data_IF_971599470492
#
_entry.id   IF_971599470492
#
_cell.length_a   1.000
_cell.length_b   1.000
_cell.length_c   1.000
_cell.angle_alpha   90.00
_cell.angle_beta   90.00
_cell.angle_gamma   90.00
#
_symmetry.space_group_name_H-M   'P 1'
#
loop_
_entity.id
_entity.type
_entity.pdbx_description
1 polymer ?
#
# COMPACT_ATOMS: atom_id res chain seq x y z
N UNK A 1 14.03 -2.74 16.34
CA UNK A 1 14.50 -2.59 15.02
C UNK A 1 15.11 -1.11 14.99
N UNK A 2 16.46 -0.72 14.80
CA UNK A 2 16.64 0.55 14.63
C UNK A 2 16.73 1.07 13.33
N UNK A 3 15.98 2.26 12.93
CA UNK A 3 15.79 2.69 11.82
C UNK A 3 16.51 4.26 11.66
N UNK A 4 17.36 4.34 10.54
CA UNK A 4 17.95 5.96 10.48
C UNK A 4 17.44 6.62 9.36
N UNK A 5 17.48 7.69 9.69
CA UNK A 5 16.31 8.91 8.36
C UNK A 5 17.81 8.99 7.52
N UNK A 6 17.38 9.02 6.05
CA UNK A 6 17.93 9.53 4.86
C UNK A 6 17.44 10.06 4.45
N UNK A 7 17.77 11.09 3.17
CA UNK A 7 17.47 11.45 2.58
C UNK A 7 17.71 11.52 1.19
N UNK A 8 16.35 11.21 0.23
CA UNK A 8 16.59 11.06 -0.91
C UNK A 8 16.76 12.28 -2.42
N UNK A 9 16.89 11.55 -3.09
CA UNK A 9 17.14 12.65 -4.38
C UNK A 9 15.95 13.56 -4.56
N UNK A 10 14.71 13.13 -4.61
CA UNK A 10 13.97 14.29 -4.68
C UNK A 10 13.36 15.37 -3.17
N UNK A 11 14.35 15.38 -2.44
CA UNK A 11 14.72 15.96 -1.21
C UNK A 11 13.69 15.74 -0.27
N UNK A 12 13.27 14.25 -0.13
CA UNK A 12 11.98 13.67 0.86
C UNK A 12 13.09 12.42 2.02
N UNK A 13 12.27 12.51 3.04
CA UNK A 13 12.72 11.62 4.00
C UNK A 13 12.45 10.37 3.35
N UNK A 14 13.50 9.14 3.68
CA UNK A 14 13.08 7.79 3.93
C UNK A 14 14.05 6.80 5.06
N UNK A 15 13.68 5.85 5.45
CA UNK A 15 14.02 5.16 7.03
C UNK A 15 14.76 4.29 6.15
N UNK A 16 15.88 3.82 6.70
CA UNK A 16 16.99 2.56 6.64
C UNK A 16 17.11 1.58 7.68
N UNK A 17 17.06 0.73 7.27
CA UNK A 17 16.49 -0.50 8.52
C UNK A 17 18.35 -1.26 7.90
N UNK A 18 19.42 -0.75 9.43
CA UNK A 18 20.56 -1.76 8.93
C UNK A 18 20.54 -2.96 9.19
N UNK A 19 19.24 -4.15 10.08
CA UNK A 19 19.18 -5.37 9.76
C UNK A 19 18.37 -6.07 8.65
N UNK A 20 18.01 -5.54 7.77
CA UNK A 20 17.47 -5.45 6.67
C UNK A 20 18.37 -5.15 4.96
N UNK A 21 19.46 -4.37 5.07
CA UNK A 21 20.01 -3.96 4.26
C UNK A 21 18.90 -3.04 3.17
N UNK A 22 18.05 -2.32 4.10
CA UNK A 22 16.68 -1.76 2.96
C UNK A 22 16.61 -0.77 3.40
N UNK A 23 15.86 0.16 2.72
CA UNK A 23 14.75 1.19 2.26
C UNK A 23 13.72 1.13 2.54
N UNK A 24 12.94 2.05 3.36
CA UNK A 24 11.44 1.89 3.18
C UNK A 24 11.10 2.76 1.97
N UNK A 25 11.38 2.80 1.42
CA UNK A 25 11.41 3.75 -0.38
C UNK A 25 12.30 4.08 -1.17
N UNK A 26 11.93 4.16 -2.32
CA UNK A 26 13.74 4.19 -3.79
C UNK A 26 14.38 5.60 -2.91
N UNK A 27 15.84 5.09 -2.93
CA UNK A 27 16.38 6.62 -2.69
C UNK A 27 16.86 7.32 -4.06
N UNK A 28 16.43 7.29 -4.93
CA UNK A 28 15.76 8.11 -6.33
C UNK A 28 14.56 9.07 -5.63
N UNK A 29 13.97 9.07 -4.49
CA UNK A 29 12.74 9.46 -4.22
C UNK A 29 11.34 9.19 -3.57
N UNK A 30 11.31 9.25 -2.23
CA UNK A 30 10.00 8.46 -1.64
C UNK A 30 9.00 9.10 -2.16
N UNK A 31 8.60 10.52 -2.34
CA UNK A 31 7.16 11.06 -2.90
C UNK A 31 7.30 11.13 -4.09
N UNK A 32 8.40 11.32 -5.10
CA UNK A 32 7.85 10.64 -6.69
C UNK A 32 7.88 9.56 -6.64
N UNK A 33 8.20 8.48 -6.51
CA UNK A 33 7.88 7.01 -6.12
C UNK A 33 6.54 6.60 -6.03
N UNK A 34 6.63 6.99 -4.59
CA UNK A 34 4.94 7.01 -3.94
C UNK A 34 3.62 7.67 -4.90
N UNK A 35 3.70 8.97 -5.64
CA UNK A 35 3.22 9.26 -6.31
C UNK A 35 2.66 8.74 -7.94
N UNK A 36 3.97 7.97 -8.09
CA UNK A 36 3.72 7.53 -9.17
C UNK A 36 3.20 6.28 -9.46
N UNK A 37 3.46 5.22 -8.08
CA UNK A 37 2.57 3.93 -8.33
C UNK A 37 1.75 3.70 -7.85
N UNK A 38 1.62 4.54 -6.32
CA UNK A 38 0.11 4.36 -5.99
C UNK A 38 -0.48 5.68 -6.11
N UNK A 39 -0.63 7.07 -6.47
CA UNK A 39 -1.24 7.55 -6.73
C UNK A 39 -1.41 7.82 -8.48
N UNK A 40 -0.92 7.93 -9.27
CA UNK A 40 -1.20 7.62 -10.57
C UNK A 40 -1.84 6.58 -11.67
N UNK A 41 -0.77 5.66 -11.35
CA UNK A 41 -1.37 4.11 -11.61
C UNK A 41 -2.31 3.51 -10.88
N UNK A 42 -2.64 4.03 -9.74
CA UNK A 42 -3.78 3.42 -8.53
C UNK A 42 -5.07 4.28 -8.19
N UNK A 43 -4.92 5.35 -7.20
CA UNK A 43 -5.76 6.01 -6.82
C UNK A 43 -6.74 6.82 -7.96
N UNK A 44 -6.04 7.50 -9.04
CA UNK A 44 -6.48 8.18 -9.96
C UNK A 44 -7.06 7.61 -10.96
N UNK A 45 -6.91 6.11 -11.12
CA UNK A 45 -7.33 5.67 -11.96
C UNK A 45 -8.42 4.64 -11.72
N UNK A 46 -8.58 4.61 -10.44
CA UNK A 46 -9.97 4.50 -9.49
C UNK A 46 -11.40 5.08 -9.84
N UNK A 47 -12.18 4.38 -10.95
CA UNK A 47 -13.72 5.56 -11.18
C UNK A 47 -14.61 5.72 -10.01
N UNK A 48 -14.64 5.25 -8.57
CA UNK A 48 -15.33 5.34 -8.00
C UNK A 48 -15.55 6.51 -7.00
N UNK A 49 -16.57 7.03 -6.52
CA UNK A 49 -16.55 7.90 -5.36
C UNK A 49 -16.23 7.44 -3.97
N UNK A 50 -16.34 6.22 -3.86
CA UNK A 50 -16.37 5.93 -2.30
C UNK A 50 -15.12 5.00 -2.34
N UNK A 51 -13.80 4.97 -1.85
CA UNK A 51 -12.90 3.84 -2.34
C UNK A 51 -12.76 2.91 -1.39
N UNK A 52 -12.67 1.94 -0.65
CA UNK A 52 -11.85 0.98 -0.08
C UNK A 52 -10.48 1.25 -0.49
N UNK A 53 -9.63 1.12 0.27
CA UNK A 53 -7.78 0.95 0.28
C UNK A 53 -7.66 -0.15 1.10
N UNK A 54 -6.66 -0.64 0.74
CA UNK A 54 -6.07 -1.59 1.15
C UNK A 54 -4.43 -1.21 1.34
N UNK A 55 -3.70 -0.86 2.08
CA UNK A 55 -2.31 -0.74 2.18
C UNK A 55 -1.58 -2.08 3.17
N UNK A 56 -0.67 -2.49 2.34
CA UNK A 56 0.04 -3.25 2.97
C UNK A 56 1.40 -2.66 3.36
N UNK A 57 1.30 -2.58 4.75
CA UNK A 57 2.91 -1.44 4.94
C UNK A 57 2.41 -0.32 5.41
N UNK A 58 2.02 0.35 6.48
CA UNK A 58 1.74 1.79 6.72
C UNK A 58 3.09 2.55 6.91
N UNK A 59 4.29 1.85 7.42
CA UNK A 59 5.19 2.29 7.37
C UNK A 59 5.73 3.85 7.97
N UNK A 60 5.73 4.69 7.10
CA UNK A 60 5.93 5.83 7.57
C UNK A 60 4.92 7.12 7.15
N UNK A 61 3.56 6.60 6.29
CA UNK A 61 2.34 6.92 6.23
C UNK A 61 2.59 7.90 5.42
N UNK A 62 3.56 7.82 4.49
CA UNK A 62 3.32 8.35 3.26
C UNK A 62 2.19 8.46 2.04
N UNK A 63 2.04 7.43 1.58
CA UNK A 63 0.63 6.73 0.73
C UNK A 63 -0.60 7.20 1.25
N UNK A 64 -1.00 7.50 2.45
CA UNK A 64 -2.10 7.32 3.20
C UNK A 64 -2.31 9.18 3.06
N UNK A 65 -0.87 9.83 3.12
CA UNK A 65 -0.96 11.51 3.52
C UNK A 65 -0.99 11.91 1.59
N UNK A 66 -0.15 11.04 0.84
CA UNK A 66 -0.42 11.25 -0.48
C UNK A 66 -2.01 11.10 -1.05
N UNK A 67 -2.48 10.00 -0.64
CA UNK A 67 -3.81 9.43 -0.91
C UNK A 67 -4.91 10.65 -0.38
N UNK A 68 -4.62 11.39 0.72
CA UNK A 68 -5.34 12.45 0.81
C UNK A 68 -5.14 13.78 0.65
N UNK A 69 -3.92 14.30 0.27
CA UNK A 69 -3.51 15.10 -0.52
C UNK A 69 -4.01 15.02 -1.98
N UNK A 70 -4.30 13.91 -2.65
CA UNK A 70 -4.83 13.54 -3.97
C UNK A 70 -6.31 13.24 -4.03
N UNK A 71 -7.15 12.89 -3.26
CA UNK A 71 -8.54 12.11 -3.24
C UNK A 71 -9.65 12.98 -3.77
N UNK A 72 -9.22 14.41 -3.92
CA UNK A 72 -10.47 15.24 -4.11
C UNK A 72 -11.83 15.12 -3.51
N UNK A 73 -12.40 14.65 -4.30
CA UNK A 73 -13.97 14.75 -3.44
C UNK A 73 -14.19 13.58 -3.16
N UNK A 74 -14.20 12.32 -3.44
CA UNK A 74 -13.53 11.44 -3.07
C UNK A 74 -13.85 11.36 -1.55
N UNK A 75 -14.30 9.96 -1.03
CA UNK A 75 -14.34 9.13 0.12
C UNK A 75 -13.72 8.20 0.17
N UNK A 76 -12.87 8.19 1.25
CA UNK A 76 -11.77 6.97 1.15
C UNK A 76 -12.22 6.22 2.85
N UNK A 77 -12.23 4.79 2.29
CA UNK A 77 -11.68 4.34 3.56
C UNK A 77 -10.33 3.52 3.52
N UNK A 78 -9.39 3.90 4.15
CA UNK A 78 -8.43 3.74 4.27
C UNK A 78 -7.99 3.14 5.46
N UNK A 79 -7.69 1.29 4.86
CA UNK A 79 -7.37 0.00 5.50
C UNK A 79 -5.37 0.17 5.73
N UNK A 80 -4.57 0.39 6.58
CA UNK A 80 -3.24 -0.26 6.53
C UNK A 80 -3.30 -0.93 7.83
N UNK A 81 -2.02 -2.20 7.00
CA UNK A 81 -1.51 -2.93 8.22
C UNK A 81 0.07 -2.53 8.35
N UNK A 82 0.20 -2.92 9.78
CA UNK A 82 1.67 -2.17 10.14
C UNK A 82 1.72 -3.59 11.61
N UNK A 83 3.29 -4.00 11.41
CA UNK A 83 3.79 -4.81 11.95
C UNK A 83 5.03 -4.59 13.61
N UNK A 84 5.43 -3.20 13.02
CA UNK A 84 6.03 -2.31 13.59
C UNK A 84 5.93 -0.69 13.27
N UNK A 85 4.78 -0.56 13.95
CA UNK A 85 4.62 1.23 13.90
C UNK A 85 5.90 2.27 13.91
N UNK A 86 6.24 3.42 13.83
CA UNK A 86 7.08 4.13 14.27
C UNK A 86 6.82 4.75 15.26
N UNK A 87 8.31 5.04 15.98
CA UNK A 87 7.71 5.61 17.34
C UNK A 87 7.63 7.31 17.60
N UNK A 88 7.13 8.11 18.14
CA UNK A 88 6.61 9.62 17.97
C UNK A 88 7.97 10.25 17.34
N UNK A 89 9.32 10.14 18.01
CA UNK A 89 10.30 10.96 17.58
C UNK A 89 10.85 9.88 16.34
N UNK A 90 10.43 9.24 15.53
CA UNK A 90 10.91 8.81 14.21
C UNK A 90 9.77 9.73 12.88
N UNK A 91 8.70 9.57 13.65
CA UNK A 91 7.32 10.18 12.67
C UNK A 91 7.76 11.63 12.09
N UNK A 92 8.10 12.22 13.21
CA UNK A 92 8.14 13.63 13.80
C UNK A 92 9.09 14.54 12.53
N UNK A 93 10.21 13.09 12.51
CA UNK A 93 11.15 14.13 11.91
C UNK A 93 10.86 13.99 10.22
N UNK A 94 9.93 13.54 9.89
CA UNK A 94 10.01 12.95 8.63
C UNK A 94 8.84 14.47 8.05
N UNK A 95 9.64 14.74 6.96
CA UNK A 95 9.54 15.99 5.96
C UNK A 95 8.46 16.14 5.22
N UNK A 96 7.66 15.19 4.94
CA UNK A 96 6.13 14.79 4.03
C UNK A 96 5.43 16.07 3.51
N UNK A 97 4.86 16.31 5.38
CA UNK A 97 3.69 17.44 5.33
C UNK A 97 4.35 19.02 4.34
N UNK A 98 5.96 18.75 4.82
CA UNK A 98 6.69 20.28 4.52
C UNK A 98 6.97 20.04 2.85
N UNK A 99 7.05 18.95 1.89
CA UNK A 99 6.99 19.07 0.76
C UNK A 99 5.99 18.49 -0.10
N UNK A 100 4.99 18.21 0.72
CA UNK A 100 3.95 18.05 -0.05
C UNK A 100 2.61 18.79 0.18
N UNK A 101 2.34 19.11 0.70
CA UNK A 101 1.96 20.59 1.31
C UNK A 101 1.57 20.90 2.87
N UNK A 102 2.16 22.05 3.13
CA UNK A 102 2.35 22.32 4.71
C UNK A 102 1.10 22.24 5.48
N UNK A 103 -0.29 22.23 4.82
CA UNK A 103 -1.61 22.26 5.59
C UNK A 103 -2.09 20.85 5.81
N UNK A 104 -1.49 19.71 5.59
CA UNK A 104 -1.14 18.43 6.01
C UNK A 104 -0.08 17.81 7.28
N UNK A 105 0.30 19.05 7.91
CA UNK A 105 0.91 18.84 8.95
C UNK A 105 0.18 18.08 9.96
N UNK A 106 -0.89 18.82 10.56
CA UNK A 106 -2.12 18.11 11.33
C UNK A 106 -2.60 16.63 11.18
N UNK A 107 -3.00 16.78 9.74
CA UNK A 107 -3.21 15.47 9.30
C UNK A 107 -2.27 14.35 9.43
N UNK A 108 -1.02 14.43 9.04
CA UNK A 108 -0.31 13.48 9.17
C UNK A 108 -0.14 13.10 10.77
N UNK A 109 0.31 13.89 11.63
CA UNK A 109 0.59 13.49 13.03
C UNK A 109 -0.53 12.86 13.78
N UNK A 110 -1.84 13.31 13.31
CA UNK A 110 -3.35 13.05 13.70
C UNK A 110 -3.16 11.00 13.10
N UNK A 111 -2.75 10.91 11.53
CA UNK A 111 -2.95 9.24 11.32
C UNK A 111 -1.76 8.74 11.75
N UNK A 112 -0.35 9.20 12.20
CA UNK A 112 0.16 8.64 13.66
C UNK A 112 -0.29 8.25 14.59
N UNK A 113 -0.72 9.51 15.62
CA UNK A 113 -1.15 9.45 16.96
C UNK A 113 -3.02 8.24 17.09
N UNK A 114 -3.59 8.42 16.21
CA UNK A 114 -4.90 7.88 15.88
C UNK A 114 -5.33 6.78 16.41
N UNK A 115 -5.85 5.88 16.78
CA UNK A 115 -6.36 4.77 17.79
C UNK A 115 -6.15 3.65 16.85
N UNK A 116 -5.96 2.51 16.87
CA UNK A 116 -5.59 1.62 16.41
C UNK A 116 -6.93 0.83 16.01
N UNK A 117 -7.46 -0.28 15.20
CA UNK A 117 -8.19 -0.95 14.75
C UNK A 117 -9.57 -0.57 14.99
N UNK A 118 -9.55 0.90 14.45
CA UNK A 118 -11.37 1.43 14.21
C UNK A 118 -11.07 2.40 13.44
N UNK A 119 -12.40 2.86 12.41
CA UNK A 119 -12.31 4.04 11.55
C UNK A 119 -12.12 5.41 12.25
N UNK A 120 -11.23 6.18 11.86
CA UNK A 120 -11.24 7.36 12.34
C UNK A 120 -10.66 8.24 11.18
N UNK A 121 -12.11 9.45 11.35
CA UNK A 121 -11.72 10.30 10.69
C UNK A 121 -10.72 11.54 10.66
N UNK A 122 -9.22 11.49 9.79
CA UNK A 122 -8.70 12.34 9.72
C UNK A 122 -8.84 13.96 9.23
N UNK A 123 -9.69 14.04 7.57
CA UNK A 123 -10.43 15.26 7.63
C UNK A 123 -11.31 14.44 6.90
N UNK A 124 -12.19 15.29 6.15
CA UNK A 124 -13.49 15.25 5.70
C UNK A 124 -13.45 14.12 4.52
N UNK A 125 -14.24 12.98 5.04
CA UNK A 125 -14.79 12.44 4.08
C UNK A 125 -13.03 11.05 3.49
N UNK A 126 -12.10 11.28 4.75
CA UNK A 126 -10.81 10.01 4.61
C UNK A 126 -10.69 9.64 6.11
N UNK A 127 -10.91 8.65 6.25
CA UNK A 127 -11.18 8.00 7.17
C UNK A 127 -9.97 7.09 6.99
N UNK A 128 -9.39 6.40 8.12
CA UNK A 128 -8.13 5.54 8.40
C UNK A 128 -8.28 4.63 9.28
N UNK A 129 -8.06 3.36 9.27
CA UNK A 129 -7.89 2.25 10.03
C UNK A 129 -6.62 1.80 10.15
N UNK A 130 -6.05 1.63 11.42
CA UNK A 130 -4.80 1.24 10.88
C UNK A 130 -5.22 0.11 11.74
N UNK A 131 -4.41 -1.01 11.01
CA UNK A 131 -3.81 -2.50 12.22
C UNK A 131 -2.69 -2.85 12.58
N UNK A 132 -2.37 -2.91 13.62
CA UNK A 132 -1.35 -3.68 14.55
C UNK A 132 -1.32 -5.27 14.68
N UNK A 133 -0.62 -5.79 12.66
CA UNK A 133 -1.61 -7.49 13.11
C UNK A 133 0.08 -7.56 11.82
N UNK A 134 0.12 -9.02 11.89
CA UNK A 134 1.11 -9.56 10.91
C UNK A 134 0.19 -9.82 9.54
N UNK A 135 0.25 -9.19 8.34
CA UNK A 135 0.02 -9.69 6.78
C UNK A 135 -0.26 -11.36 6.99
N UNK A 136 0.34 -11.95 7.57
CA UNK A 136 0.68 -13.52 7.57
C UNK A 136 -0.28 -14.20 8.05
N UNK A 137 -0.93 -13.43 9.21
CA UNK A 137 -1.85 -13.93 9.96
C UNK A 137 -3.26 -13.24 10.05
N UNK A 138 -3.32 -11.95 9.78
CA UNK A 138 -4.43 -11.49 9.46
C UNK A 138 -5.77 -12.00 8.96
N UNK A 139 -7.23 -11.84 8.99
CA UNK A 139 -8.17 -12.03 7.98
C UNK A 139 -8.93 -10.35 8.18
N UNK A 140 -8.76 -10.31 6.68
CA UNK A 140 -10.14 -9.19 6.36
C UNK A 140 -11.62 -9.57 6.19
N UNK A 141 -12.23 -10.62 7.04
CA UNK A 141 -13.80 -10.99 6.65
C UNK A 141 -14.47 -10.15 7.86
N UNK A 142 -13.91 -8.95 8.12
CA UNK A 142 -14.42 -7.78 8.95
C UNK A 142 -14.59 -6.24 8.08
N UNK A 143 -13.46 -6.28 6.86
CA UNK A 143 -13.55 -5.15 6.40
C UNK A 143 -14.76 -5.63 4.76
N UNK A 144 -15.36 -4.53 4.02
CA UNK A 144 -15.75 -4.77 2.90
C UNK A 144 -14.88 -4.43 2.06
N UNK A 145 -15.23 -5.64 0.61
CA UNK A 145 -14.57 -5.62 -0.23
C UNK A 145 -13.43 -4.60 -0.72
N UNK A 146 -12.09 -4.11 -0.79
CA UNK A 146 -11.23 -3.53 -1.52
C UNK A 146 -11.40 -2.94 -2.82
N UNK A 147 -11.05 -2.06 -2.95
CA UNK A 147 -10.95 -1.71 -4.10
C UNK A 147 -9.88 -1.40 -5.05
N UNK A 148 -9.15 -0.83 -4.31
CA UNK A 148 -7.51 -0.86 -4.52
C UNK A 148 -6.42 -1.10 -3.31
N UNK A 149 -5.41 -1.85 -4.07
CA UNK A 149 -4.52 -2.54 -3.14
C UNK A 149 -3.58 -1.62 -3.23
N UNK A 150 -2.28 -1.01 -2.23
CA UNK A 150 -1.46 -0.57 -2.41
C UNK A 150 -0.39 -1.62 -1.79
N UNK A 151 0.29 -2.76 -2.22
CA UNK A 151 1.28 -3.53 -2.10
C UNK A 151 2.50 -2.93 -2.00
N UNK A 152 2.76 -2.37 -0.67
CA UNK A 152 3.81 -1.65 -0.43
C UNK A 152 4.99 -2.40 0.72
N UNK A 153 5.51 -4.06 0.69
CA UNK A 153 5.79 -4.66 1.39
C UNK A 153 7.58 -4.35 0.79
N UNK A 154 8.30 -4.95 2.13
CA UNK A 154 9.93 -5.03 1.72
C UNK A 154 10.15 -6.03 0.44
N UNK A 155 11.54 -5.68 -0.10
CA UNK A 155 11.22 -6.47 -1.81
C UNK A 155 11.55 -7.88 -1.26
N UNK A 156 11.12 -8.81 -2.43
CA UNK A 156 10.84 -10.60 -2.53
C UNK A 156 12.12 -10.74 -1.95
N UNK A 157 13.18 -10.55 -1.99
CA UNK A 157 14.57 -10.85 -1.26
C UNK A 157 14.98 -10.74 -0.01
N UNK A 158 14.23 -9.61 0.50
CA UNK A 158 14.20 -8.85 2.29
C UNK A 158 13.07 -10.13 2.61
N UNK A 159 11.85 -9.65 2.69
CA UNK A 159 10.63 -10.36 2.86
C UNK A 159 10.05 -11.54 2.16
N UNK A 160 10.33 -12.23 2.02
CA UNK A 160 9.79 -13.50 0.59
C UNK A 160 8.79 -14.12 1.08
N UNK A 161 8.38 -13.86 1.93
CA UNK A 161 6.98 -14.34 2.61
C UNK A 161 5.91 -13.56 2.89
N UNK A 162 5.85 -12.39 2.27
CA UNK A 162 4.88 -11.38 1.81
C UNK A 162 4.63 -11.54 0.63
N UNK A 163 5.18 -12.21 -0.19
CA UNK A 163 5.03 -12.38 -1.93
C UNK A 163 4.78 -13.78 -2.04
N UNK A 164 3.97 -14.46 -1.05
CA UNK A 164 3.68 -15.83 -1.63
C UNK A 164 2.48 -15.77 -1.80
N UNK A 165 2.32 -17.12 -2.63
CA UNK A 165 0.73 -16.91 -3.39
C UNK A 165 -0.55 -17.43 -2.62
N UNK A 166 -0.11 -17.41 -1.35
CA UNK A 166 -1.58 -17.73 -0.50
C UNK A 166 -1.64 -16.35 0.60
N UNK A 167 -0.96 -15.30 0.08
CA UNK A 167 -0.87 -13.68 0.89
C UNK A 167 -1.58 -13.23 -0.43
N UNK A 168 -1.69 -13.32 -1.71
CA UNK A 168 -1.67 -12.73 -2.52
C UNK A 168 -3.44 -13.40 -2.74
N UNK A 169 -3.39 -14.94 -2.58
CA UNK A 169 -4.73 -15.25 -2.72
C UNK A 169 -5.95 -14.67 -1.50
N UNK A 170 -5.47 -14.69 -0.26
CA UNK A 170 -6.07 -14.12 0.50
C UNK A 170 -6.34 -12.21 0.78
N UNK A 171 -5.61 -11.68 -0.41
CA UNK A 171 -6.13 -10.46 -0.50
C UNK A 171 -6.64 -10.42 -2.26
N UNK A 172 -6.58 -11.26 -2.71
CA UNK A 172 -7.17 -11.11 -4.04
C UNK A 172 -8.96 -12.18 -3.54
N UNK A 173 -9.33 -12.82 -2.83
CA UNK A 173 -10.77 -13.10 -2.09
C UNK A 173 -11.25 -12.08 -1.59
N UNK A 174 -10.51 -10.85 -0.82
CA UNK A 174 -10.99 -9.97 -0.20
C UNK A 174 -10.95 -8.54 -1.21
N UNK A 175 -10.70 -8.38 -2.53
CA UNK A 175 -10.52 -7.75 -3.84
C UNK A 175 -11.87 -7.49 -4.39
N UNK A 176 -12.16 -6.29 -4.33
CA UNK A 176 -13.67 -6.46 -5.60
C UNK A 176 -13.63 -6.84 -6.56
N UNK A 177 -14.46 -7.43 -7.55
CA UNK A 177 -14.72 -7.78 -9.16
C UNK A 177 -14.07 -5.86 -9.63
N UNK A 178 -13.09 -6.20 -10.82
CA UNK A 178 -12.56 -4.95 -11.31
C UNK A 178 -11.56 -3.96 -10.11
N UNK A 179 -11.16 -4.60 -8.77
CA UNK A 179 -10.82 -4.07 -7.86
C UNK A 179 -8.97 -4.14 -8.54
N UNK A 180 -8.31 -2.77 -8.36
CA UNK A 180 -6.97 -2.78 -8.74
C UNK A 180 -6.18 -2.81 -7.75
N UNK A 181 -4.95 -3.57 -8.14
CA UNK A 181 -3.44 -4.00 -7.45
C UNK A 181 -2.47 -2.89 -8.07
N UNK A 182 -1.52 -2.51 -7.17
CA UNK A 182 -0.36 -1.56 -7.43
C UNK A 182 0.58 -1.85 -6.26
N UNK A 183 1.65 -1.95 -7.12
CA UNK A 183 3.10 -2.61 -6.64
C UNK A 183 4.14 -1.54 -7.06
N UNK A 184 5.74 -1.51 -6.34
CA UNK A 184 6.68 -0.92 -7.04
C UNK A 184 7.49 -2.23 -7.72
N UNK A 185 7.05 -3.29 -7.25
CA UNK A 185 7.50 -4.52 -7.60
C UNK A 185 7.61 -4.95 -9.22
N UNK A 186 8.53 -5.33 -9.45
CA UNK A 186 8.45 -5.63 -11.40
C UNK A 186 9.10 -6.95 -11.76
N UNK A 187 8.82 -7.89 -10.45
CA UNK A 187 9.66 -9.29 -10.59
C UNK A 187 8.48 -10.08 -11.20
N UNK A 188 8.61 -11.11 -12.12
CA UNK A 188 8.09 -11.97 -12.76
C UNK A 188 7.48 -12.98 -12.45
N UNK A 189 7.75 -13.59 -11.36
CA UNK A 189 7.22 -14.39 -10.32
C UNK A 189 5.89 -14.15 -9.25
N UNK A 190 6.07 -12.85 -8.96
CA UNK A 190 4.78 -12.29 -8.63
C UNK A 190 3.68 -11.91 -9.46
N UNK A 191 4.31 -11.39 -10.76
CA UNK A 191 3.23 -11.37 -11.51
C UNK A 191 2.67 -12.23 -12.09
N UNK A 192 3.13 -13.56 -12.32
CA UNK A 192 2.54 -14.77 -12.56
C UNK A 192 1.62 -15.44 -11.27
N UNK A 193 2.06 -15.09 -9.69
CA UNK A 193 1.25 -15.23 -8.42
C UNK A 193 -0.10 -14.73 -8.67
N UNK A 194 0.18 -13.36 -9.01
CA UNK A 194 -1.06 -12.63 -8.90
C UNK A 194 -1.96 -12.51 -9.69
N UNK A 195 -1.48 -13.32 -11.16
CA UNK A 195 -2.30 -13.43 -12.28
C UNK A 195 -3.19 -15.31 -12.04
N UNK A 196 -2.20 -15.86 -10.98
CA UNK A 196 -3.35 -17.21 -10.81
C UNK A 196 -3.78 -17.13 -9.69
N UNK A 197 -4.31 -15.91 -9.28
CA UNK A 197 -5.16 -15.18 -8.47
C UNK A 197 -6.11 -14.71 -8.86
N UNK A 198 -6.32 -14.23 -9.82
CA UNK A 198 -7.21 -13.53 -10.75
C UNK A 198 -7.21 -12.77 -11.08
N UNK A 199 -6.17 -12.13 -10.77
CA UNK A 199 -5.55 -10.52 -11.77
C UNK A 199 -5.07 -10.60 -12.65
N UNK A 200 -5.66 -9.99 -14.09
CA UNK A 200 -5.23 -9.78 -15.40
C UNK A 200 -4.15 -8.72 -14.67
N UNK A 201 -2.77 -8.80 -15.11
CA UNK A 201 -1.56 -8.33 -14.44
C UNK A 201 -0.94 -7.61 -15.80
N UNK A 202 -0.54 -6.54 -16.05
CA UNK A 202 0.11 -5.32 -16.56
C UNK A 202 1.30 -5.18 -16.46
N UNK A 203 2.54 -4.86 -17.29
CA UNK A 203 3.92 -4.24 -16.70
C UNK A 203 3.71 -2.86 -16.95
N UNK A 204 3.80 -1.74 -16.25
CA UNK A 204 3.79 -0.09 -16.80
C UNK A 204 4.75 0.49 -16.42
N UNK A 205 5.73 1.67 -17.33
CA UNK A 205 6.81 2.11 -16.85
C UNK A 205 6.91 2.35 -15.12
N UNK A 206 8.13 2.47 -14.64
CA UNK A 206 8.03 2.42 -13.43
C UNK A 206 8.43 3.75 -12.87
N UNK A 207 8.63 4.43 -11.45
CA UNK A 207 9.28 5.60 -11.34
C UNK A 207 10.47 5.34 -11.54
N UNK A 208 11.22 7.20 -11.03
CA UNK A 208 12.57 7.02 -11.30
C UNK A 208 13.35 6.05 -10.76
N UNK A 209 14.41 5.50 -11.15
CA UNK A 209 15.63 4.16 -10.70
C UNK A 209 15.19 3.05 -11.08
N UNK A 210 13.54 2.82 -11.74
CA UNK A 210 12.86 1.80 -11.87
C UNK A 210 12.50 1.46 -13.21
N UNK A 211 12.87 0.47 -14.19
CA UNK A 211 11.87 0.45 -15.39
C UNK A 211 10.72 -0.15 -15.54
N UNK A 212 10.67 -0.74 -14.72
CA UNK A 212 9.00 -1.31 -14.91
C UNK A 212 8.26 -1.50 -13.10
N UNK A 213 6.51 -1.22 -13.29
CA UNK A 213 6.36 -1.86 -12.28
C UNK A 213 5.14 -2.66 -12.62
N UNK A 214 4.43 -2.81 -11.49
CA UNK A 214 2.91 -4.03 -11.67
C UNK A 214 1.74 -3.57 -11.65
N UNK A 215 0.73 -3.28 -12.18
CA UNK A 215 -0.64 -2.98 -12.38
C UNK A 215 -1.17 -4.30 -12.64
N UNK A 216 -2.69 -4.54 -11.64
CA UNK A 216 -3.28 -5.39 -11.72
C UNK A 216 -4.68 -5.22 -11.54
N UNK A 217 -5.41 -5.99 -12.16
CA UNK A 217 -6.93 -5.75 -11.89
C UNK A 217 -7.67 -6.71 -12.31
N UNK A 218 -8.50 -6.80 -10.34
CA UNK A 218 -9.30 -8.02 -10.71
C UNK A 218 -10.58 -8.46 -11.50
N UNK A 219 -10.26 -9.77 -12.20
CA UNK A 219 -11.85 -10.16 -13.65
C UNK A 219 -12.43 -10.64 -12.69
N UNK A 220 -11.96 -11.61 -11.95
CA UNK A 220 -13.00 -12.78 -11.66
C UNK A 220 -13.51 -12.56 -10.05
N UNK A 221 -14.85 -12.53 -9.98
CA UNK A 221 -15.58 -12.75 -8.49
C UNK A 221 -15.04 -13.54 -7.47
N UNK A 222 -14.78 -13.49 -6.63
CA UNK A 222 -14.44 -14.35 -5.27
C UNK A 222 -15.31 -15.57 -5.38
N UNK A 223 -16.08 -15.95 -5.46
CA UNK A 223 -17.09 -17.00 -5.57
C UNK A 223 -16.68 -17.99 -6.90
N UNK A 224 -16.07 -17.60 -8.00
CA UNK A 224 -15.81 -18.80 -8.98
C UNK A 224 -14.68 -19.82 -8.59
N UNK A 225 -13.92 -19.59 -7.39
CA UNK A 225 -12.45 -20.21 -6.87
C UNK A 225 -13.42 -21.48 -6.37
N UNK A 226 -14.02 -22.33 -6.35
CA UNK A 226 -14.88 -23.22 -6.22
C UNK A 226 -14.96 -24.71 -7.22
N UNK A 227 -14.20 -25.71 -6.68
CA UNK A 227 -14.68 -27.21 -6.73
C UNK A 227 -14.35 -27.28 -8.52
N UNK A 228 -13.26 -27.49 -9.42
CA UNK A 228 -13.04 -28.82 -10.15
C UNK A 228 -12.81 -29.68 -8.72
N UNK A 229 -13.70 -31.10 -8.41
CA UNK A 229 -13.50 -32.34 -8.44
C UNK A 229 -12.97 -32.62 -9.92
N UNK A 230 -11.69 -33.43 -9.00
CA UNK A 230 -10.94 -34.41 -10.13
C UNK A 230 -12.46 -35.28 -10.53
N UNK A 231 -12.67 -35.52 -11.88
CA UNK A 231 -13.58 -36.63 -11.99
C UNK A 231 -12.74 -37.49 -13.09
N UNK A 232 -12.89 -38.73 -12.68
CA UNK A 232 -12.80 -40.17 -13.68
C UNK A 232 -11.13 -40.09 -13.93
#
# INVERSE_FOLDING_TARGET
>A
MERRITTTEDGSHTLYVPELEEHFHSTHGAIRESEHVFIQQGLLKCPLQTITILEVGFGTGLNALLTLANKDDKTIHYISIEKFPLEKEEYLQLNYPRLINNNLHEAFENMHQCAWEQPIEIAPGFFLTKLNADLLEISFDQFPAFNLIYFDAFAPNKQPEMWQENIFEKIALHTATQGLFVTYCAKGEVRRSLARCGFTMSRLPGPPGKKEMLFGQKTTSANSVSKNPLSS
#
